data_IF_887227738994
#
_entry.id   IF_887227738994
#
_cell.length_a   1.000
_cell.length_b   1.000
_cell.length_c   1.000
_cell.angle_alpha   90.00
_cell.angle_beta   90.00
_cell.angle_gamma   90.00
#
_symmetry.space_group_name_H-M   'P 1'
#
loop_
_entity.id
_entity.type
_entity.pdbx_description
1 polymer ?
#
# COMPACT_ATOMS: atom_id res chain seq x y z
N UNK A 1 -27.20 -43.75 -5.64
CA UNK A 1 -25.67 -43.99 -5.70
C UNK A 1 -25.20 -42.90 -4.89
N UNK A 2 -24.72 -42.98 -3.65
CA UNK A 2 -24.48 -42.06 -2.78
C UNK A 2 -23.14 -40.71 -3.22
N UNK A 3 -22.97 -39.40 -2.98
CA UNK A 3 -22.33 -38.98 -3.93
C UNK A 3 -20.61 -39.32 -3.27
N UNK A 4 -19.94 -39.72 -3.58
CA UNK A 4 -18.51 -39.63 -3.12
C UNK A 4 -18.02 -38.78 -2.67
N UNK A 5 -17.89 -38.49 -0.98
CA UNK A 5 -17.68 -37.61 -0.13
C UNK A 5 -16.15 -37.93 -0.28
N UNK A 6 -15.03 -36.72 -0.95
CA UNK A 6 -13.55 -36.37 -1.04
C UNK A 6 -13.30 -35.67 0.23
N UNK A 7 -12.12 -36.27 0.81
CA UNK A 7 -11.29 -35.92 2.20
C UNK A 7 -11.03 -34.58 1.81
N UNK A 8 -11.03 -33.88 2.65
CA UNK A 8 -10.66 -32.10 2.54
C UNK A 8 -9.21 -32.32 2.59
N UNK A 9 -8.84 -31.49 1.48
CA UNK A 9 -7.66 -31.42 0.92
C UNK A 9 -6.79 -30.75 2.46
N UNK A 10 -5.81 -31.66 2.69
CA UNK A 10 -4.49 -30.89 4.06
C UNK A 10 -4.08 -29.39 3.69
N UNK A 11 -4.52 -28.54 4.41
CA UNK A 11 -4.50 -27.20 4.23
C UNK A 11 -2.98 -27.61 5.42
N UNK A 12 -1.38 -27.57 4.30
CA UNK A 12 -0.27 -27.16 5.10
C UNK A 12 -0.15 -25.38 5.27
N UNK A 13 0.38 -25.68 6.72
CA UNK A 13 0.82 -24.43 7.04
C UNK A 13 1.35 -23.52 6.58
N UNK A 14 0.89 -22.31 5.83
CA UNK A 14 2.07 -21.33 5.04
C UNK A 14 3.54 -21.48 5.71
N UNK A 15 4.62 -21.31 4.66
CA UNK A 15 6.04 -21.34 4.93
C UNK A 15 6.04 -19.79 5.10
N UNK A 16 6.02 -19.58 6.26
CA UNK A 16 6.32 -18.15 6.46
C UNK A 16 7.60 -18.13 6.44
N UNK A 17 7.76 -16.79 5.83
CA UNK A 17 9.45 -16.14 5.48
C UNK A 17 10.23 -15.80 6.78
N UNK A 18 10.88 -16.18 7.09
CA UNK A 18 12.37 -15.64 7.71
C UNK A 18 12.18 -14.48 7.68
N UNK A 19 13.02 -13.81 8.61
CA UNK A 19 13.62 -12.73 8.46
C UNK A 19 14.81 -12.13 7.33
N UNK A 20 15.92 -12.99 7.14
CA UNK A 20 16.79 -13.12 6.16
C UNK A 20 16.35 -12.96 4.69
N UNK A 21 15.15 -13.71 4.44
CA UNK A 21 14.71 -14.17 3.38
C UNK A 21 13.76 -12.57 2.70
N UNK A 22 12.80 -11.97 3.99
CA UNK A 22 12.38 -10.43 3.42
C UNK A 22 13.83 -9.74 2.84
N UNK A 23 14.52 -9.62 3.68
CA UNK A 23 15.79 -8.67 3.59
C UNK A 23 16.50 -9.03 1.80
N UNK A 24 16.11 -10.17 1.44
CA UNK A 24 16.90 -10.61 -0.37
C UNK A 24 16.13 -10.41 -0.77
N UNK A 25 14.56 -10.58 -0.92
CA UNK A 25 13.70 -9.99 -1.50
C UNK A 25 13.48 -8.99 -1.99
N UNK A 26 13.43 -7.82 -0.56
CA UNK A 26 13.55 -6.27 -0.91
C UNK A 26 14.69 -5.55 -1.21
N UNK A 27 15.97 -6.38 -1.40
CA UNK A 27 17.62 -5.98 -1.78
C UNK A 27 16.92 -6.83 -3.27
N UNK A 28 16.63 -7.36 -4.04
CA UNK A 28 16.76 -8.09 -5.21
C UNK A 28 15.92 -7.06 -5.63
N UNK A 29 15.07 -5.93 -5.46
CA UNK A 29 14.24 -4.94 -6.29
C UNK A 29 14.73 -4.02 -6.44
N UNK A 30 15.38 -4.03 -8.02
CA UNK A 30 15.80 -2.99 -8.65
C UNK A 30 14.78 -2.13 -8.79
N UNK A 31 13.96 -1.47 -9.07
CA UNK A 31 12.96 -0.46 -9.07
C UNK A 31 12.41 -0.01 -7.40
N UNK A 32 12.90 1.43 -7.38
CA UNK A 32 12.72 1.68 -6.01
C UNK A 32 11.29 1.88 -5.72
N UNK A 33 10.18 2.15 -6.27
CA UNK A 33 8.80 1.93 -6.39
C UNK A 33 8.07 0.50 -5.40
N UNK A 34 8.57 -0.61 -6.47
CA UNK A 34 8.42 -1.72 -6.10
C UNK A 34 8.71 -1.94 -4.96
N UNK A 35 10.55 -1.82 -4.34
CA UNK A 35 10.69 -1.85 -2.74
C UNK A 35 10.58 -1.11 -2.23
N UNK A 36 9.87 -0.13 -2.17
CA UNK A 36 8.91 0.78 -1.17
C UNK A 36 7.56 0.11 -1.00
N UNK A 37 7.04 0.07 -2.05
CA UNK A 37 5.44 -0.65 -2.14
C UNK A 37 5.71 -1.91 -0.75
N UNK A 38 6.32 -2.85 -1.13
CA UNK A 38 6.85 -4.34 -0.51
C UNK A 38 7.43 -3.64 1.12
N UNK A 39 7.89 -2.82 1.08
CA UNK A 39 8.18 -2.40 2.64
C UNK A 39 6.40 -1.67 3.35
N UNK A 40 6.16 -0.64 2.46
CA UNK A 40 5.05 -0.57 3.16
C UNK A 40 4.10 -1.81 3.38
N UNK A 41 3.82 -2.70 2.71
CA UNK A 41 3.27 -3.83 2.77
C UNK A 41 3.67 -4.78 4.02
N UNK A 42 4.63 -4.81 4.28
CA UNK A 42 5.80 -5.89 5.29
C UNK A 42 5.31 -4.70 6.72
N UNK A 43 5.52 -3.10 6.66
CA UNK A 43 6.02 -2.52 7.99
C UNK A 43 4.21 -2.50 8.51
N UNK A 44 3.36 -2.13 7.54
CA UNK A 44 2.01 -1.62 7.69
C UNK A 44 1.11 -2.78 7.71
N UNK A 45 1.39 -3.67 7.25
CA UNK A 45 0.38 -4.95 7.25
C UNK A 45 -0.75 -4.69 6.11
N UNK A 46 -0.06 -3.73 4.81
CA UNK A 46 -1.73 -3.90 4.41
C UNK A 46 -1.96 -4.64 3.13
N UNK A 47 -3.31 -4.51 2.80
CA UNK A 47 -3.65 -6.05 1.86
C UNK A 47 -2.85 -5.47 0.33
N UNK A 48 -2.88 -5.78 -0.54
CA UNK A 48 -2.60 -5.54 -2.33
C UNK A 48 -3.17 -5.25 -2.41
N UNK A 49 -4.71 -5.06 -2.85
CA UNK A 49 -5.52 -4.73 -2.70
C UNK A 49 -5.64 -2.72 -2.22
N UNK A 50 -5.25 -2.46 -1.16
CA UNK A 50 -5.21 -1.34 -0.65
C UNK A 50 -3.75 -0.70 -0.54
N UNK A 51 -2.80 -1.52 -0.79
CA UNK A 51 -1.29 -0.56 -1.70
C UNK A 51 -1.24 -0.53 -2.98
N UNK A 52 -1.98 -1.84 -3.55
CA UNK A 52 -2.83 -0.69 -5.13
C UNK A 52 -2.99 0.67 -5.54
N UNK A 53 -4.07 1.20 -4.40
CA UNK A 53 -5.06 2.01 -4.29
C UNK A 53 -4.13 3.37 -3.66
N UNK A 54 -3.30 3.24 -2.84
CA UNK A 54 -2.28 4.04 -2.14
C UNK A 54 -1.62 5.48 -2.71
N UNK A 55 -2.38 6.43 -2.52
CA UNK A 55 -1.74 7.90 -2.95
C UNK A 55 -1.09 8.18 -2.20
N UNK A 56 -0.44 9.35 -2.42
CA UNK A 56 0.72 9.74 -1.70
C UNK A 56 -0.12 11.06 -1.33
N UNK A 57 -1.19 11.44 -1.01
CA UNK A 57 -2.04 12.23 0.08
C UNK A 57 -2.70 11.18 0.92
N UNK A 58 -2.41 10.02 1.40
CA UNK A 58 -2.65 9.47 2.04
C UNK A 58 -1.65 9.35 3.32
N UNK A 59 -0.28 9.55 2.66
CA UNK A 59 0.80 9.31 3.55
C UNK A 59 1.04 10.58 4.43
N UNK A 60 1.26 10.87 5.60
CA UNK A 60 1.20 12.02 6.96
C UNK A 60 2.90 11.47 7.30
N UNK A 61 4.04 12.41 6.73
CA UNK A 61 5.35 12.46 6.95
C UNK A 61 5.70 12.32 8.31
N UNK A 62 4.92 13.14 8.94
CA UNK A 62 5.00 14.26 9.93
C UNK A 62 4.80 13.22 11.27
N UNK A 63 3.85 12.76 11.26
CA UNK A 63 3.47 11.55 11.99
C UNK A 63 3.65 10.45 11.57
N UNK A 64 3.99 10.15 10.67
CA UNK A 64 4.53 8.85 10.33
C UNK A 64 3.53 7.27 10.09
N UNK A 65 2.55 8.01 9.41
CA UNK A 65 0.94 7.53 9.80
C UNK A 65 0.55 7.39 8.07
N UNK A 66 0.03 6.12 7.94
CA UNK A 66 -0.97 6.31 6.64
C UNK A 66 -2.26 5.97 6.79
N UNK A 67 -3.22 6.48 6.00
CA UNK A 67 -4.14 6.53 5.73
C UNK A 67 -4.61 5.05 4.76
N UNK A 68 -5.51 4.12 5.31
CA UNK A 68 -6.21 3.20 4.33
C UNK A 68 -7.40 3.32 3.70
N UNK A 69 -7.94 3.79 2.65
CA UNK A 69 -8.81 4.18 2.67
C UNK A 69 -9.89 3.15 2.11
N UNK A 70 -11.09 2.75 2.69
CA UNK A 70 -11.72 1.30 1.95
C UNK A 70 -11.35 0.12 2.60
N UNK A 71 -10.83 -0.23 3.83
CA UNK A 71 -10.74 -1.45 4.36
C UNK A 71 -11.86 -2.49 4.88
N UNK A 72 -12.24 -2.78 6.08
CA UNK A 72 -12.95 -4.15 5.93
C UNK A 72 -14.11 -3.24 6.32
N UNK A 73 -15.29 -3.67 5.92
CA UNK A 73 -16.76 -3.19 5.95
C UNK A 73 -16.88 -1.50 5.85
N UNK A 74 -15.66 -1.65 4.86
CA UNK A 74 -15.52 0.11 4.20
C UNK A 74 -14.98 1.35 5.07
N UNK A 75 -14.80 1.40 6.02
CA UNK A 75 -14.10 1.58 7.36
C UNK A 75 -12.68 2.24 6.76
N UNK A 76 -12.70 3.50 7.31
CA UNK A 76 -11.40 3.72 6.50
C UNK A 76 -10.76 3.48 8.21
N UNK A 77 -9.30 3.43 8.36
CA UNK A 77 -8.42 3.18 9.65
C UNK A 77 -6.87 3.50 9.32
N UNK A 78 -6.43 4.38 9.96
CA UNK A 78 -5.06 4.26 10.08
C UNK A 78 -3.91 3.75 10.98
N UNK A 79 -3.02 3.60 9.81
CA UNK A 79 -1.88 2.17 10.44
C UNK A 79 -0.55 3.31 10.64
N UNK A 80 0.61 2.64 11.34
CA UNK A 80 1.50 3.30 11.57
C UNK A 80 2.40 2.63 10.57
N UNK A 81 2.90 3.86 10.04
CA UNK A 81 4.69 2.66 9.40
C UNK A 81 5.64 3.54 10.22
N UNK A 82 7.03 2.15 10.19
CA UNK A 82 7.87 1.76 11.23
C UNK A 82 9.06 2.90 9.96
N UNK A 83 10.11 3.43 10.77
CA UNK A 83 10.71 4.54 10.49
C UNK A 83 11.57 4.08 9.59
N UNK A 84 12.02 2.66 9.57
CA UNK A 84 12.67 2.20 8.01
C UNK A 84 11.70 2.29 6.87
N UNK A 85 10.28 2.16 6.92
CA UNK A 85 9.25 2.42 5.70
C UNK A 85 9.32 3.50 5.15
N UNK A 86 9.42 4.42 6.38
CA UNK A 86 9.20 5.65 6.26
C UNK A 86 10.29 6.10 5.50
N UNK A 87 11.46 6.09 5.48
CA UNK A 87 12.97 6.45 4.84
C UNK A 87 12.49 5.95 3.31
N UNK A 88 12.27 4.90 3.42
CA UNK A 88 12.34 4.16 1.78
C UNK A 88 11.24 5.24 1.26
N UNK A 89 10.20 5.43 1.77
CA UNK A 89 9.08 5.49 0.96
C UNK A 89 9.48 7.20 0.96
N UNK A 90 10.24 8.26 1.46
CA UNK A 90 10.55 9.92 1.43
C UNK A 90 11.35 9.66 0.66
N UNK A 91 12.88 8.44 0.15
CA UNK A 91 14.07 8.45 -0.58
C UNK A 91 12.74 7.97 -2.23
N UNK A 92 12.11 7.23 -2.12
CA UNK A 92 11.69 7.40 -4.05
C UNK A 92 10.39 8.22 -4.30
N UNK A 93 9.68 9.20 -2.99
CA UNK A 93 8.80 10.23 -3.65
C UNK A 93 9.94 11.68 -3.89
N UNK A 94 11.15 11.50 -3.22
CA UNK A 94 12.15 12.72 -3.42
C UNK A 94 12.98 12.35 -5.37
N UNK A 95 13.30 10.65 -5.54
CA UNK A 95 13.65 10.60 -6.65
C UNK A 95 12.87 10.36 -7.83
N UNK A 96 11.48 10.28 -7.48
CA UNK A 96 10.60 9.79 -8.67
C UNK A 96 9.66 10.52 -9.00
N UNK A 97 9.32 11.83 -7.83
CA UNK A 97 8.52 12.70 -7.86
C UNK A 97 7.23 12.10 -8.57
N UNK A 98 6.70 11.15 -7.87
CA UNK A 98 4.94 10.54 -8.51
C UNK A 98 3.84 11.79 -8.40
N UNK A 99 3.40 11.81 -9.86
CA UNK A 99 2.08 12.88 -9.44
C UNK A 99 0.86 12.58 -8.30
N UNK A 100 0.76 11.26 -8.17
CA UNK A 100 -0.95 11.09 -7.34
C UNK A 100 -0.67 9.76 -6.62
N UNK A 101 0.50 8.27 -7.42
CA UNK A 101 0.09 6.98 -6.65
C UNK A 101 1.28 6.62 -6.53
N UNK A 102 1.33 5.72 -5.60
CA UNK A 102 2.81 4.80 -4.69
C UNK A 102 2.87 3.66 -6.01
N UNK A 103 1.62 3.45 -6.14
CA UNK A 103 1.49 1.84 -7.49
C UNK A 103 1.15 2.67 -8.95
N UNK A 104 2.07 2.26 -9.76
CA UNK A 104 1.21 2.11 -11.24
C UNK A 104 0.52 1.11 -12.22
N UNK A 105 -1.00 0.95 -11.27
CA UNK A 105 -2.26 0.24 -12.03
C UNK A 105 -2.98 1.94 -12.95
N UNK A 106 -2.76 1.90 -14.15
CA UNK A 106 -3.61 2.48 -15.02
C UNK A 106 -4.36 3.99 -14.78
N UNK A 107 -3.56 4.82 -15.36
CA UNK A 107 -3.78 6.44 -15.32
C UNK A 107 -4.70 7.07 -15.98
N UNK A 108 -5.48 5.74 -17.26
CA UNK A 108 -6.00 6.25 -18.12
C UNK A 108 -7.60 6.24 -17.58
N UNK A 109 -8.01 5.98 -16.57
CA UNK A 109 -9.74 5.73 -16.04
C UNK A 109 -10.09 6.69 -14.93
N UNK A 110 -8.98 7.36 -14.28
CA UNK A 110 -9.20 8.22 -13.00
C UNK A 110 -8.64 9.83 -13.19
N UNK A 111 -9.70 10.73 -12.92
CA UNK A 111 -9.30 12.14 -13.03
C UNK A 111 -8.47 12.10 -11.96
N UNK A 112 -7.08 13.48 -12.58
CA UNK A 112 -6.28 14.10 -11.68
C UNK A 112 -7.25 14.39 -10.32
N UNK A 113 -6.53 14.12 -8.81
CA UNK A 113 -6.62 14.48 -7.73
C UNK A 113 -6.62 15.99 -7.63
N UNK A 114 -5.62 16.29 -8.41
CA UNK A 114 -5.39 17.68 -9.02
C UNK A 114 -6.76 18.93 -9.27
N UNK A 115 -7.29 18.14 -10.40
CA UNK A 115 -8.84 18.50 -10.37
C UNK A 115 -9.82 18.77 -9.55
N UNK A 116 -9.82 18.20 -8.12
CA UNK A 116 -10.76 18.64 -7.06
C UNK A 116 -9.97 19.40 -5.86
N UNK A 117 -8.95 20.49 -5.97
CA UNK A 117 -8.74 20.96 -5.40
C UNK A 117 -9.04 22.61 -5.69
N UNK A 118 -10.37 22.61 -6.42
CA UNK A 118 -10.65 23.92 -7.05
C UNK A 118 -11.75 24.16 -6.59
N UNK A 119 -12.78 23.43 -5.42
CA UNK A 119 -14.08 23.14 -5.06
C UNK A 119 -14.34 23.82 -3.41
N UNK A 120 -13.03 24.05 -2.50
CA UNK A 120 -12.88 24.25 -1.38
C UNK A 120 -12.81 25.99 -1.42
N UNK A 121 -13.13 26.51 -1.99
CA UNK A 121 -13.03 27.82 -2.22
C UNK A 121 -14.44 28.75 -2.42
N UNK A 122 -15.07 28.73 -1.07
CA UNK A 122 -16.22 29.43 -0.31
C UNK A 122 -16.96 28.71 0.43
N UNK A 123 -17.02 29.46 1.65
CA UNK A 123 -17.34 29.63 2.72
C UNK A 123 -16.51 30.16 3.92
N UNK A 124 -16.81 31.64 2.64
CA UNK A 124 -16.78 32.59 3.75
C UNK A 124 -17.88 33.34 4.76
N UNK A 125 -17.73 34.07 5.55
CA UNK A 125 -18.40 34.54 6.66
C UNK A 125 -19.21 33.72 7.53
#
# INVERSE_FOLDING_TARGET
MAPFIRPKKEHKLPNVLSLNEVLLILQALPNPKHRALVYVTYSSGLRVSEVVRLRLSDFDPERKTLRVRQGKCRKDRLTLLSDAAHAIVIGYVEQAQPRDYVSTRDIRRIKSPLDQLGEMGDIGV
#
